data_IF_135961544220
#
_entry.id   IF_135961544220
#
_cell.length_a   1.000
_cell.length_b   1.000
_cell.length_c   1.000
_cell.angle_alpha   90.00
_cell.angle_beta   90.00
_cell.angle_gamma   90.00
#
_symmetry.space_group_name_H-M   'P 1'
#
loop_
_entity.id
_entity.type
_entity.pdbx_description
1 polymer ?
#
# COMPACT_ATOMS: atom_id res chain seq x y z
N UNK A 1 -7.53 9.16 -21.70
CA UNK A 1 -8.40 10.09 -20.60
C UNK A 1 -8.76 9.38 -19.54
N UNK A 2 -8.88 8.80 -18.40
CA UNK A 2 -9.94 8.56 -17.97
C UNK A 2 -10.08 9.54 -16.66
N UNK A 3 -11.23 9.92 -17.15
CA UNK A 3 -12.63 11.09 -16.84
C UNK A 3 -12.00 11.31 -15.24
N UNK A 4 -11.54 12.21 -14.82
CA UNK A 4 -11.83 12.67 -13.57
C UNK A 4 -13.06 12.70 -12.96
N UNK A 5 -14.41 12.39 -13.49
CA UNK A 5 -15.58 12.05 -12.56
C UNK A 5 -15.28 11.04 -11.75
N UNK A 6 -14.38 10.01 -11.99
CA UNK A 6 -14.61 8.70 -11.23
C UNK A 6 -13.50 8.76 -10.03
N UNK A 7 -12.73 9.28 -9.68
CA UNK A 7 -12.08 10.04 -8.68
C UNK A 7 -12.41 10.70 -7.31
N UNK A 8 -12.39 10.17 -6.29
CA UNK A 8 -12.50 10.87 -5.01
C UNK A 8 -11.31 11.82 -4.75
N UNK A 9 -12.18 12.67 -4.45
CA UNK A 9 -11.42 14.46 -4.31
C UNK A 9 -10.39 14.16 -3.14
N UNK A 10 -10.16 13.33 -2.08
CA UNK A 10 -9.07 12.79 -1.53
C UNK A 10 -7.89 12.05 -2.45
N UNK A 11 -8.37 11.10 -3.17
CA UNK A 11 -7.04 10.37 -4.35
C UNK A 11 -7.21 11.65 -5.54
N UNK A 12 -7.72 12.82 -5.50
CA UNK A 12 -7.07 13.66 -6.87
C UNK A 12 -6.11 14.52 -5.59
N UNK A 13 -6.29 14.98 -4.56
CA UNK A 13 -5.59 15.92 -3.68
C UNK A 13 -4.19 15.06 -3.71
N UNK A 14 -4.29 13.89 -3.11
CA UNK A 14 -2.84 13.12 -3.07
C UNK A 14 -1.89 12.88 -4.25
N UNK A 15 -2.27 12.94 -5.37
CA UNK A 15 -1.69 12.94 -6.99
C UNK A 15 -1.53 14.36 -7.21
N UNK A 16 -1.88 15.16 -6.26
CA UNK A 16 -1.88 16.89 -6.90
C UNK A 16 -0.31 17.42 -5.96
N UNK A 17 0.17 16.59 -5.37
CA UNK A 17 0.94 16.91 -4.40
C UNK A 17 2.36 16.42 -5.30
N UNK A 18 3.36 17.15 -4.94
CA UNK A 18 4.93 16.79 -5.67
C UNK A 18 5.68 15.79 -5.30
N UNK A 19 6.34 14.90 -6.08
CA UNK A 19 6.59 14.06 -6.26
C UNK A 19 8.00 13.72 -5.78
N UNK A 20 8.03 13.62 -4.59
CA UNK A 20 9.29 13.97 -4.16
C UNK A 20 9.33 12.10 -3.01
N UNK A 21 10.95 11.80 -2.60
CA UNK A 21 11.11 10.63 -1.92
C UNK A 21 10.06 10.37 -0.89
N UNK A 22 9.61 11.38 -0.33
CA UNK A 22 8.59 11.09 1.21
C UNK A 22 7.48 11.69 0.73
N UNK A 23 6.61 11.60 -0.36
CA UNK A 23 5.87 11.23 -1.04
C UNK A 23 5.56 9.45 -1.65
N UNK A 24 6.12 9.33 -1.85
CA UNK A 24 6.51 8.06 -2.67
C UNK A 24 6.63 6.68 -1.08
N UNK A 25 6.61 7.17 -0.33
CA UNK A 25 7.35 6.71 1.16
C UNK A 25 5.95 6.56 1.56
N UNK A 26 5.27 7.70 2.29
CA UNK A 26 3.58 8.30 2.42
C UNK A 26 2.88 6.99 1.44
N UNK A 27 2.65 7.58 0.59
CA UNK A 27 1.95 6.67 -0.54
C UNK A 27 2.11 4.84 -0.57
N UNK A 28 3.13 4.53 -0.35
CA UNK A 28 3.23 3.18 0.18
C UNK A 28 2.88 2.53 1.49
N UNK A 29 3.22 3.69 2.26
CA UNK A 29 2.72 3.00 3.51
C UNK A 29 1.20 3.01 3.71
N UNK A 30 0.62 4.05 3.01
CA UNK A 30 -1.26 4.26 2.70
C UNK A 30 -1.57 3.24 2.12
N UNK A 31 -1.07 2.64 1.09
CA UNK A 31 -1.58 1.52 0.57
C UNK A 31 -1.66 0.57 1.13
N UNK A 32 -0.37 0.11 2.24
CA UNK A 32 -0.56 -0.99 2.76
C UNK A 32 -1.22 -0.84 4.52
N UNK A 33 -2.07 0.23 4.86
CA UNK A 33 -2.58 0.17 5.51
C UNK A 33 -3.74 -0.05 5.34
N UNK A 34 -4.27 0.61 4.12
CA UNK A 34 -5.66 0.43 2.90
C UNK A 34 -5.82 -0.88 2.82
N UNK A 35 -5.24 -1.73 3.12
CA UNK A 35 -5.08 -3.35 2.11
C UNK A 35 -5.28 -3.87 3.22
N UNK A 36 -4.05 -3.79 4.53
CA UNK A 36 -4.78 -4.52 5.61
C UNK A 36 -6.15 -4.10 6.49
N UNK A 37 -6.36 -3.17 6.73
CA UNK A 37 -7.57 -2.57 6.93
C UNK A 37 -8.87 -3.16 6.29
N UNK A 38 -8.45 -3.45 4.89
CA UNK A 38 -9.30 -4.08 3.96
C UNK A 38 -9.66 -5.47 4.88
N UNK A 39 -8.66 -6.34 4.46
CA UNK A 39 -8.30 -7.73 5.01
C UNK A 39 -8.96 -8.08 6.30
N UNK A 40 -8.72 -6.90 7.21
CA UNK A 40 -9.24 -6.57 8.70
C UNK A 40 -10.93 -6.93 8.57
N UNK A 41 -11.54 -5.84 7.74
CA UNK A 41 -12.75 -5.71 7.65
C UNK A 41 -13.58 -6.99 7.08
N UNK A 42 -12.71 -7.47 6.10
CA UNK A 42 -13.08 -8.81 5.32
C UNK A 42 -13.11 -10.00 6.07
N UNK A 43 -12.70 -9.84 7.37
CA UNK A 43 -12.67 -10.66 8.67
C UNK A 43 -13.46 -10.50 10.01
N UNK A 44 -14.60 -9.61 9.49
CA UNK A 44 -15.15 -8.68 10.60
C UNK A 44 -14.22 -8.66 11.75
N UNK A 45 -13.17 -7.79 11.58
CA UNK A 45 -12.23 -7.46 13.09
C UNK A 45 -12.01 -5.60 12.29
N UNK A 46 -12.46 -5.16 13.70
CA UNK A 46 -11.90 -3.96 13.84
C UNK A 46 -10.49 -3.53 13.54
N UNK A 47 -10.16 -2.61 12.42
CA UNK A 47 -8.73 -2.29 12.65
C UNK A 47 -8.57 -0.80 12.73
N UNK A 48 -7.37 -1.17 13.86
CA UNK A 48 -6.86 0.81 14.66
C UNK A 48 -5.53 0.73 14.15
N UNK A 49 -5.61 2.46 13.79
CA UNK A 49 -4.50 2.97 13.51
C UNK A 49 -3.60 3.95 14.54
N UNK A 50 -3.10 3.76 15.35
CA UNK A 50 -2.66 4.81 16.61
C UNK A 50 -2.66 6.37 15.68
N UNK A 51 -2.89 7.54 15.90
CA UNK A 51 -2.05 8.15 15.64
C UNK A 51 -1.05 8.71 16.08
N UNK A 52 -0.53 8.13 17.29
CA UNK A 52 1.31 8.34 17.33
C UNK A 52 2.03 7.84 16.98
N UNK A 53 1.65 6.77 15.44
CA UNK A 53 2.80 6.60 14.30
C UNK A 53 3.39 7.49 13.91
N UNK A 54 4.85 7.09 13.90
CA UNK A 54 5.44 8.53 13.34
C UNK A 54 5.52 8.20 12.05
N UNK A 55 4.70 7.50 11.26
CA UNK A 55 4.22 8.09 9.64
C UNK A 55 2.96 8.50 9.73
N UNK A 56 2.23 9.08 10.85
CA UNK A 56 1.02 9.43 10.40
C UNK A 56 1.22 10.85 10.70
N UNK A 57 2.50 10.72 11.98
CA UNK A 57 2.75 12.34 12.19
C UNK A 57 3.89 13.20 11.49
N UNK A 58 4.70 12.19 10.81
CA UNK A 58 5.86 12.79 9.78
C UNK A 58 4.59 13.06 8.05
N UNK A 59 3.60 12.32 8.14
CA UNK A 59 3.94 12.34 6.91
C UNK A 59 2.34 12.51 6.41
N UNK A 60 1.24 11.82 6.88
CA UNK A 60 -0.36 11.87 6.81
C UNK A 60 -0.77 13.18 7.53
N UNK A 61 -0.11 13.48 8.38
CA UNK A 61 -0.74 15.24 8.98
C UNK A 61 -0.61 16.25 7.88
N UNK A 62 0.79 15.75 7.12
CA UNK A 62 1.56 16.92 6.96
C UNK A 62 1.02 17.08 4.91
N UNK A 63 0.62 15.65 4.46
CA UNK A 63 0.55 15.63 2.58
C UNK A 63 -0.63 15.87 2.74
N UNK A 64 -1.50 16.66 1.38
CA UNK A 64 -2.62 16.80 1.38
C UNK A 64 -2.91 15.23 0.54
N UNK A 65 -4.69 15.48 1.28
CA UNK A 65 -5.28 14.03 0.99
C UNK A 65 -4.97 12.78 1.66
N UNK A 66 -3.71 12.71 2.55
CA UNK A 66 -3.74 11.36 2.70
C UNK A 66 -4.50 11.04 4.25
N UNK A 67 -4.91 12.05 5.25
CA UNK A 67 -5.89 12.06 6.02
C UNK A 67 -7.26 12.08 5.95
N UNK A 68 -7.57 12.88 4.51
CA UNK A 68 -9.39 12.66 3.97
C UNK A 68 -9.05 11.66 3.04
N UNK A 69 -8.51 10.51 2.61
CA UNK A 69 -8.34 9.21 1.95
C UNK A 69 -8.56 8.44 3.32
N UNK A 70 -8.27 8.41 4.87
CA UNK A 70 -8.52 7.63 5.75
C UNK A 70 -9.96 7.63 6.05
N UNK A 71 -10.29 8.94 6.14
CA UNK A 71 -12.04 9.13 6.34
C UNK A 71 -12.71 8.46 5.27
N UNK A 72 -12.34 9.33 4.17
CA UNK A 72 -12.85 8.30 3.02
C UNK A 72 -12.76 6.99 2.95
N UNK A 73 -11.71 6.08 3.04
CA UNK A 73 -12.17 4.83 3.38
C UNK A 73 -12.85 4.06 4.67
N UNK A 74 -13.25 5.01 5.45
CA UNK A 74 -14.20 4.66 6.53
C UNK A 74 -13.78 4.51 7.84
N UNK A 75 -12.38 5.45 8.35
CA UNK A 75 -12.18 5.67 9.19
C UNK A 75 -12.84 6.52 10.21
N UNK A 76 -12.72 6.28 11.53
CA UNK A 76 -13.45 7.23 11.91
C UNK A 76 -12.54 7.06 13.42
N UNK A 77 -12.52 8.77 13.43
CA UNK A 77 -11.28 9.00 15.11
C UNK A 77 -12.24 8.62 16.19
N UNK A 78 -11.26 7.83 17.11
CA UNK A 78 -11.63 7.64 18.32
C UNK A 78 -10.21 7.78 19.73
N UNK A 79 -10.50 8.78 20.15
CA UNK A 79 -9.68 9.43 21.21
C UNK A 79 -7.60 9.63 20.14
N UNK A 80 -7.01 8.89 20.61
CA UNK A 80 -5.67 8.54 20.36
C UNK A 80 -5.88 8.15 18.77
N UNK A 81 -6.94 6.87 18.48
CA UNK A 81 -6.28 6.15 17.26
C UNK A 81 -7.57 6.51 16.05
N UNK A 82 -7.63 6.12 15.18
CA UNK A 82 -8.21 6.23 14.02
C UNK A 82 -9.12 4.49 13.82
N UNK A 83 -10.41 3.93 13.66
CA UNK A 83 -10.46 3.05 14.17
C UNK A 83 -11.42 2.67 12.57
N UNK A 84 -11.17 2.06 11.82
CA UNK A 84 -12.46 1.39 10.86
C UNK A 84 -13.05 0.02 11.60
N UNK A 85 -14.34 -0.08 11.36
CA UNK A 85 -15.61 -0.33 11.89
C UNK A 85 -15.72 -1.40 11.02
N UNK A 86 -16.14 -3.07 11.58
CA UNK A 86 -16.35 -4.32 11.04
C UNK A 86 -17.14 -4.29 9.99
N UNK A 87 -17.84 -3.42 9.41
CA UNK A 87 -18.70 -3.27 8.26
C UNK A 87 -18.66 -2.29 8.06
N UNK A 88 -17.52 -1.82 7.13
CA UNK A 88 -16.76 -0.85 6.50
C UNK A 88 -17.65 -1.28 4.60
N UNK A 89 -18.41 -0.38 3.77
CA UNK A 89 -18.44 -0.26 2.54
C UNK A 89 -17.13 -0.90 1.63
N UNK A 90 -17.39 -2.15 1.75
CA UNK A 90 -16.07 -3.45 0.68
C UNK A 90 -15.86 -2.38 -0.19
N UNK A 91 -16.77 -2.14 -1.38
CA UNK A 91 -16.99 -1.94 -2.76
C UNK A 91 -16.49 0.07 -2.67
N UNK A 92 -16.65 0.62 -2.27
CA UNK A 92 -15.55 1.66 -1.47
C UNK A 92 -14.06 1.33 -1.16
N UNK A 93 -14.34 0.91 -0.45
CA UNK A 93 -12.94 0.32 -0.13
C UNK A 93 -11.80 -0.09 -1.43
N UNK A 94 -12.36 -0.65 -2.26
CA UNK A 94 -11.80 -1.57 -2.53
C UNK A 94 -11.60 -0.16 -4.55
N UNK A 95 -12.45 0.38 -4.62
CA UNK A 95 -12.90 1.54 -5.58
C UNK A 95 -11.26 2.73 -5.06
N UNK A 96 -11.28 3.11 -3.89
CA UNK A 96 -9.86 3.82 -3.13
C UNK A 96 -8.92 3.55 -3.66
N UNK A 97 -8.68 1.90 -2.58
CA UNK A 97 -7.32 1.05 -3.02
C UNK A 97 -6.96 0.96 -4.52
N UNK A 98 -7.84 0.49 -5.45
CA UNK A 98 -7.58 0.77 -6.87
C UNK A 98 -7.17 2.20 -7.57
N UNK A 99 -7.47 3.10 -7.00
CA UNK A 99 -7.34 4.69 -7.41
C UNK A 99 -5.84 5.09 -6.79
N UNK A 100 -5.56 4.53 -5.72
CA UNK A 100 -3.69 4.87 -5.45
C UNK A 100 -2.83 4.28 -5.30
N UNK A 101 -3.46 2.81 -5.91
CA UNK A 101 -2.30 1.79 -6.01
C UNK A 101 -1.83 2.05 -7.64
N UNK A 102 -2.89 1.93 -8.46
CA UNK A 102 -2.89 2.63 -9.84
C UNK A 102 -2.70 1.28 -11.03
N UNK A 103 -3.04 1.52 -12.02
CA UNK A 103 -3.41 -0.08 -12.52
C UNK A 103 -2.56 -1.16 -12.37
N UNK A 104 -2.89 -2.33 -12.45
CA UNK A 104 -2.47 -3.11 -12.19
C UNK A 104 -1.18 -3.78 -12.95
N UNK A 105 0.53 -3.92 -12.42
CA UNK A 105 1.21 -3.98 -13.24
C UNK A 105 1.09 -5.08 -14.36
N UNK A 106 1.47 -4.62 -15.66
CA UNK A 106 1.38 -5.44 -16.62
C UNK A 106 2.23 -7.19 -16.36
N UNK A 107 1.08 -8.05 -16.05
CA UNK A 107 1.85 -9.15 -15.71
C UNK A 107 3.15 -9.32 -17.24
N UNK A 108 4.35 -9.22 -16.36
CA UNK A 108 5.62 -9.45 -17.02
C UNK A 108 5.42 -11.43 -17.94
N UNK A 109 5.74 -11.17 -19.25
CA UNK A 109 5.53 -13.01 -19.64
C UNK A 109 6.67 -13.23 -18.95
N UNK A 110 6.67 -14.59 -18.03
CA UNK A 110 8.21 -15.65 -17.26
C UNK A 110 9.17 -15.82 -18.28
N UNK A 111 8.68 -16.14 -19.82
CA UNK A 111 9.06 -16.17 -20.96
C UNK A 111 10.32 -15.14 -21.62
N UNK A 112 9.96 -14.20 -20.65
CA UNK A 112 10.98 -12.40 -21.39
C UNK A 112 12.32 -13.28 -20.47
N UNK A 113 13.55 -13.52 -21.76
CA UNK A 113 14.37 -14.33 -21.31
C UNK A 113 15.66 -13.19 -20.16
N UNK A 114 15.31 -11.96 -20.49
CA UNK A 114 15.95 -10.83 -19.10
C UNK A 114 15.54 -11.81 -17.41
N UNK A 115 14.71 -12.42 -17.40
CA UNK A 115 13.64 -12.55 -16.35
C UNK A 115 13.82 -14.28 -16.04
N UNK A 116 14.35 -15.08 -16.93
CA UNK A 116 14.61 -16.83 -17.43
C UNK A 116 16.58 -16.52 -17.28
N UNK A 117 17.16 -15.23 -17.11
CA UNK A 117 18.37 -15.32 -16.97
C UNK A 117 18.62 -14.95 -15.53
N UNK A 118 17.48 -13.89 -14.81
CA UNK A 118 17.73 -13.76 -13.06
C UNK A 118 17.39 -14.47 -12.25
N UNK A 119 16.22 -15.81 -13.47
CA UNK A 119 15.62 -16.86 -12.10
C UNK A 119 16.83 -17.74 -11.95
N UNK A 120 17.53 -17.95 -13.56
CA UNK A 120 19.14 -19.10 -13.45
C UNK A 120 19.85 -18.17 -12.60
N UNK A 121 20.56 -17.36 -12.29
CA UNK A 121 21.29 -16.33 -11.49
C UNK A 121 21.20 -16.65 -10.11
N UNK A 122 19.87 -16.74 -9.27
CA UNK A 122 19.48 -16.79 -8.45
C UNK A 122 19.28 -18.64 -7.87
N UNK A 123 19.22 -18.96 -8.86
CA UNK A 123 19.43 -20.60 -8.26
C UNK A 123 21.06 -20.72 -8.24
N UNK A 124 21.91 -20.25 -9.27
CA UNK A 124 23.45 -20.89 -8.91
C UNK A 124 23.62 -19.82 -7.69
N UNK A 125 22.99 -18.68 -6.94
CA UNK A 125 23.54 -17.49 -6.20
C UNK A 125 23.20 -18.77 -4.41
N UNK A 126 22.08 -18.98 -4.42
CA UNK A 126 21.75 -19.82 -3.62
C UNK A 126 22.28 -21.49 -3.86
N UNK A 127 22.91 -21.78 -4.40
CA UNK A 127 23.49 -23.16 -4.62
C UNK A 127 25.29 -22.69 -3.90
N UNK A 128 25.62 -21.74 -4.53
CA UNK A 128 26.72 -21.48 -4.20
C UNK A 128 26.80 -21.20 -2.51
N UNK A 129 26.10 -20.51 -1.91
CA UNK A 129 25.39 -20.42 -0.40
C UNK A 129 25.40 -21.02 0.41
N UNK A 130 24.86 -22.62 0.04
CA UNK A 130 24.41 -23.49 0.69
C UNK A 130 26.10 -24.57 0.32
N UNK A 131 26.75 -24.22 -0.38
CA UNK A 131 28.15 -25.06 -0.49
C UNK A 131 29.31 -24.58 0.26
N UNK A 132 28.84 -23.13 0.82
CA UNK A 132 30.16 -22.93 1.48
C UNK A 132 29.61 -22.93 3.06
N UNK A 133 28.45 -23.37 3.49
CA UNK A 133 28.03 -23.94 4.70
C UNK A 133 28.05 -25.25 4.91
N UNK A 134 28.83 -25.71 3.88
CA UNK A 134 28.93 -27.32 3.92
C UNK A 134 30.53 -27.43 4.32
N UNK A 135 31.31 -26.76 4.08
CA UNK A 135 33.01 -26.65 4.08
C UNK A 135 33.19 -26.59 5.57
N UNK A 136 32.55 -26.24 6.35
CA UNK A 136 32.76 -25.82 8.32
C UNK A 136 32.73 -27.19 9.20
N UNK A 137 32.77 -28.29 8.62
CA UNK A 137 33.30 -29.14 9.60
C UNK A 137 34.60 -29.43 9.38
#
# INVERSE_FOLDING_TARGET
MIEDYWLYESSKEIFSCERVPTFSYALAHLIRIAKSAKIAALNHKKYELPLSDEVFENYFLILPGFMQFLFDLGFEEQGVSLVLTDKPDIHKINRLISQISGPPPKKVSQDHPLLQRLAGYKKLVCYHLNSLSQVST
#
